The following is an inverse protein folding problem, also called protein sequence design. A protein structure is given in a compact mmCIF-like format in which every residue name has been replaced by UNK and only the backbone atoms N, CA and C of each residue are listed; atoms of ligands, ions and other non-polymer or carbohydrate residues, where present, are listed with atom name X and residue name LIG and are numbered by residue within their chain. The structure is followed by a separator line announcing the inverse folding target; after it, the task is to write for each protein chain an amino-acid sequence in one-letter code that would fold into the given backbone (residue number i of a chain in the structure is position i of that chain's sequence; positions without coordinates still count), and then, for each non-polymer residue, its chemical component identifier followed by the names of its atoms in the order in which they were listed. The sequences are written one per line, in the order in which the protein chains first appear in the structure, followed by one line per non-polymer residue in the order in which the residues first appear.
data_IF_191544072648
#
_entry.id   IF_191544072648
#
_cell.length_a   1.000
_cell.length_b   1.000
_cell.length_c   1.000
_cell.angle_alpha   90.00
_cell.angle_beta   90.00
_cell.angle_gamma   90.00
#
_symmetry.space_group_name_H-M   'P 1'
#
loop_
_entity.id
_entity.type
_entity.pdbx_description
1 polymer ?
#
# COMPACT_ATOMS: atom_id res chain seq x y z
N UNK A 1 13.47 -28.82 23.11
CA UNK A 1 13.26 -27.21 23.02
C UNK A 1 12.81 -27.06 24.30
N UNK A 2 13.58 -26.40 25.61
CA UNK A 2 13.05 -25.71 26.58
C UNK A 2 12.48 -24.44 26.12
N UNK A 3 11.56 -24.01 26.10
CA UNK A 3 10.30 -22.94 26.42
C UNK A 3 10.78 -21.90 27.59
N UNK A 4 11.44 -21.30 27.45
CA UNK A 4 11.87 -20.73 29.19
C UNK A 4 10.52 -19.41 29.14
N UNK A 5 10.43 -19.57 31.00
CA UNK A 5 9.27 -18.55 30.80
C UNK A 5 9.47 -16.84 30.60
N UNK A 6 9.05 -16.49 30.01
CA UNK A 6 9.09 -14.57 29.87
C UNK A 6 9.22 -14.10 31.01
N UNK A 7 9.94 -13.22 31.83
CA UNK A 7 9.76 -12.54 33.00
C UNK A 7 8.42 -11.60 32.81
N UNK A 8 7.49 -11.37 33.67
CA UNK A 8 6.39 -11.14 34.16
C UNK A 8 7.80 -9.12 34.19
N UNK A 9 7.50 -8.47 33.17
CA UNK A 9 7.51 -7.14 33.68
C UNK A 9 5.91 -6.76 33.67
N UNK A 10 5.71 -5.36 34.16
CA UNK A 10 3.91 -4.91 34.98
C UNK A 10 2.87 -5.13 33.51
N UNK A 11 2.04 -6.02 33.89
CA UNK A 11 1.18 -5.49 33.01
C UNK A 11 0.43 -5.13 32.89
N UNK A 12 0.73 -3.76 31.66
CA UNK A 12 -0.13 -2.42 31.32
C UNK A 12 -1.86 -2.92 31.64
N UNK A 13 -2.58 -2.28 32.08
CA UNK A 13 -4.18 -2.55 32.32
C UNK A 13 -4.64 -2.89 30.56
N UNK A 14 -4.96 -4.29 30.57
CA UNK A 14 -5.42 -4.93 29.21
C UNK A 14 -6.51 -3.39 28.93
N UNK A 15 -7.20 -2.75 27.92
CA UNK A 15 -7.93 -2.48 27.86
C UNK A 15 -8.99 -3.09 26.82
N UNK A 16 -10.65 -3.86 27.10
CA UNK A 16 -11.28 -4.45 25.93
C UNK A 16 -12.15 -3.49 25.82
N UNK A 17 -12.52 -2.93 24.71
CA UNK A 17 -13.79 -2.56 24.18
C UNK A 17 -14.38 -3.06 23.46
N UNK A 18 -15.66 -3.41 23.75
CA UNK A 18 -16.94 -4.33 23.04
C UNK A 18 -17.26 -3.63 22.08
N UNK A 19 -17.38 -2.21 22.07
CA UNK A 19 -17.54 -1.63 20.94
C UNK A 19 -16.44 -0.63 20.33
N UNK A 20 -15.41 -0.63 19.35
CA UNK A 20 -14.64 0.20 19.41
C UNK A 20 -15.05 1.54 19.18
N UNK A 21 -14.30 2.46 19.64
CA UNK A 21 -14.96 3.53 18.85
C UNK A 21 -13.79 3.95 17.70
N UNK A 22 -13.93 5.02 16.89
CA UNK A 22 -12.57 5.34 15.81
C UNK A 22 -11.15 5.74 16.25
N UNK A 23 -11.11 6.20 17.58
CA UNK A 23 -9.67 5.79 17.88
C UNK A 23 -9.09 4.48 18.23
N UNK A 24 -9.56 3.90 19.21
CA UNK A 24 -9.04 2.71 19.69
C UNK A 24 -9.12 1.70 18.41
N UNK A 25 -9.88 2.12 17.29
CA UNK A 25 -9.81 0.93 16.38
C UNK A 25 -8.21 1.46 15.60
N UNK A 26 -8.13 2.90 15.36
CA UNK A 26 -7.07 2.72 14.89
C UNK A 26 -5.99 2.63 15.09
N UNK A 27 -6.11 2.71 16.23
CA UNK A 27 -4.98 2.36 17.44
C UNK A 27 -4.23 1.08 17.52
N UNK A 28 -5.55 0.04 17.36
CA UNK A 28 -5.02 -1.51 16.87
C UNK A 28 -5.15 -1.81 15.60
N UNK A 29 -5.06 -0.97 14.84
CA UNK A 29 -4.77 -1.13 13.24
C UNK A 29 -3.21 -0.40 13.33
N UNK A 30 -3.24 0.27 14.19
CA UNK A 30 -1.56 1.15 13.55
C UNK A 30 -0.38 0.34 14.46
N UNK A 31 -1.09 -1.08 15.18
CA UNK A 31 -0.05 -2.04 15.67
C UNK A 31 -0.16 -3.45 14.82
N UNK A 32 -0.68 -3.59 13.38
CA UNK A 32 -0.35 -4.23 12.14
C UNK A 32 0.69 -3.93 11.89
N UNK A 33 1.58 -4.44 11.30
CA UNK A 33 2.33 -4.23 9.97
C UNK A 33 2.13 -4.58 8.95
N UNK A 34 2.22 -3.53 8.29
CA UNK A 34 1.50 -3.53 6.63
C UNK A 34 2.96 -2.68 5.50
N UNK A 35 2.97 -3.42 4.66
CA UNK A 35 3.61 -3.09 3.27
C UNK A 35 3.40 -1.74 3.16
N UNK A 36 4.19 -0.97 2.75
CA UNK A 36 4.19 0.15 1.72
C UNK A 36 3.77 0.30 0.87
N UNK A 37 2.75 0.44 -0.28
CA UNK A 37 2.93 0.35 -1.33
C UNK A 37 2.29 1.95 -1.71
N UNK A 38 3.24 2.34 -3.30
CA UNK A 38 2.36 3.32 -4.18
C UNK A 38 1.40 2.96 -5.04
N UNK A 39 0.61 2.87 -5.16
CA UNK A 39 -0.69 2.58 -6.37
C UNK A 39 -1.10 3.85 -7.40
N UNK A 40 -0.90 3.36 -8.15
CA UNK A 40 -0.98 4.59 -9.50
C UNK A 40 -1.69 4.10 -10.31
N UNK A 41 -2.44 5.51 -11.35
CA UNK A 41 -3.52 5.36 -12.29
C UNK A 41 -3.17 5.73 -13.36
N UNK A 42 -3.11 6.16 -14.36
CA UNK A 42 -3.15 7.13 -15.93
C UNK A 42 -4.84 7.36 -16.10
N UNK A 43 -4.96 8.66 -16.01
CA UNK A 43 -6.12 9.40 -16.72
C UNK A 43 -6.09 10.44 -17.59
N UNK A 44 -7.03 11.11 -18.40
CA UNK A 44 -7.18 11.85 -19.86
C UNK A 44 -6.14 12.93 -19.12
N UNK A 45 -6.03 13.41 -17.99
CA UNK A 45 -5.05 14.38 -16.83
C UNK A 45 -4.03 14.62 -16.74
N UNK A 46 -3.27 12.97 -17.00
CA UNK A 46 -2.04 12.77 -16.79
C UNK A 46 -1.74 11.37 -15.40
N UNK A 47 -0.45 11.32 -14.83
CA UNK A 47 -0.66 10.18 -14.13
C UNK A 47 -1.11 10.80 -12.46
N UNK A 48 -1.41 9.43 -11.76
CA UNK A 48 -2.01 9.79 -10.93
C UNK A 48 -1.58 8.82 -9.61
N UNK A 49 -0.85 9.07 -8.45
CA UNK A 49 -0.60 8.22 -7.52
C UNK A 49 -0.87 8.85 -5.82
N UNK A 50 -1.04 7.46 -5.35
CA UNK A 50 -1.20 7.64 -3.83
C UNK A 50 -0.69 6.30 -2.67
N UNK A 51 0.23 6.90 -1.88
CA UNK A 51 0.70 5.87 -0.53
C UNK A 51 -0.46 5.44 0.32
N UNK A 52 -0.60 4.07 -0.17
CA UNK A 52 -1.46 3.07 0.59
C UNK A 52 -0.54 1.87 1.17
N UNK A 53 -1.28 1.52 2.84
CA UNK A 53 -0.83 -0.06 3.29
C UNK A 53 -2.29 -0.91 3.23
N UNK A 54 -2.95 -0.24 2.67
CA UNK A 54 -4.48 -1.32 2.60
C UNK A 54 -4.32 -2.30 1.16
N UNK A 55 -3.22 -3.34 0.91
CA UNK A 55 -3.06 -4.05 0.20
C UNK A 55 -3.12 -5.31 0.45
N UNK A 56 -4.18 -6.11 -0.04
CA UNK A 56 -4.16 -8.02 0.42
C UNK A 56 -4.13 -8.64 -1.04
N UNK A 57 -3.21 -9.70 -0.95
CA UNK A 57 -3.70 -10.84 -1.76
C UNK A 57 -5.32 -11.47 -1.53
N UNK A 58 -6.06 -12.01 -2.60
CA UNK A 58 -7.02 -12.70 -2.55
C UNK A 58 -7.05 -14.15 -2.93
N UNK A 59 -6.34 -14.14 -4.18
CA UNK A 59 -5.90 -15.73 -4.92
C UNK A 59 -5.24 -15.50 -5.77
N UNK A 60 -4.47 -16.50 -5.95
CA UNK A 60 -3.37 -16.76 -7.18
C UNK A 60 -4.34 -17.55 -8.37
N UNK A 61 -5.20 -18.00 -8.33
CA UNK A 61 -5.82 -18.32 -9.83
C UNK A 61 -7.38 -17.74 -9.80
N UNK A 62 -7.83 -16.70 -10.62
CA UNK A 62 -6.90 -15.95 -11.46
C UNK A 62 -6.59 -15.02 -10.15
N UNK A 63 -4.99 -14.77 -10.52
CA UNK A 63 -4.29 -13.83 -9.61
C UNK A 63 -5.04 -12.61 -9.23
N UNK A 64 -5.33 -12.63 -8.04
CA UNK A 64 -6.24 -11.15 -7.35
C UNK A 64 -5.70 -10.67 -6.48
N UNK A 65 -5.69 -8.97 -6.21
CA UNK A 65 -5.52 -8.13 -5.10
C UNK A 65 -6.51 -7.37 -5.06
N UNK A 66 -7.10 -7.08 -3.41
CA UNK A 66 -7.87 -5.84 -3.34
C UNK A 66 -6.60 -4.80 -2.97
N UNK A 67 -7.17 -3.63 -2.71
CA UNK A 67 -6.53 -1.88 -2.23
C UNK A 67 -7.87 -1.79 -1.99
N UNK A 68 -7.73 -1.20 -0.85
CA UNK A 68 -8.80 -0.34 0.06
C UNK A 68 -8.03 1.61 0.04
N UNK A 69 -9.66 2.52 -0.78
CA UNK A 69 -8.94 3.79 -0.67
C UNK A 69 -9.79 4.38 -0.06
N UNK A 70 -9.89 5.38 0.79
CA UNK A 70 -10.43 6.23 1.49
C UNK A 70 -11.14 6.99 0.53
N UNK A 71 -12.84 7.15 0.71
CA UNK A 71 -13.29 7.99 -0.09
C UNK A 71 -13.36 9.32 0.11
N UNK A 72 -12.79 10.07 1.11
CA UNK A 72 -12.09 11.07 1.31
C UNK A 72 -11.13 11.73 0.58
N UNK A 73 -10.10 11.23 0.24
CA UNK A 73 -8.82 10.88 -0.90
C UNK A 73 -9.03 11.83 -1.92
N UNK A 74 -8.18 13.08 -2.10
CA UNK A 74 -8.44 13.66 -3.07
C UNK A 74 -8.04 12.79 -4.60
N UNK A 75 -7.51 11.82 -4.26
CA UNK A 75 -7.58 11.05 -5.72
C UNK A 75 -8.50 9.52 -5.81
N UNK A 76 -9.17 9.51 -5.15
CA UNK A 76 -10.61 8.52 -5.27
C UNK A 76 -11.07 8.69 -6.54
N UNK A 77 -11.49 9.70 -6.55
CA UNK A 77 -12.10 10.08 -7.85
C UNK A 77 -11.08 9.49 -9.60
N UNK A 78 -9.98 9.26 -9.30
CA UNK A 78 -9.52 9.00 -10.59
C UNK A 78 -9.17 7.29 -10.74
N UNK A 79 -8.76 6.92 -9.31
CA UNK A 79 -9.22 5.49 -9.40
C UNK A 79 -10.67 5.16 -9.55
N UNK A 80 -10.89 5.57 -9.23
CA UNK A 80 -12.76 5.25 -9.26
C UNK A 80 -13.06 5.21 -10.81
N UNK A 81 -12.83 5.81 -11.77
CA UNK A 81 -12.64 6.35 -12.76
C UNK A 81 -12.17 5.11 -13.86
N UNK A 82 -10.69 5.27 -14.00
CA UNK A 82 -9.94 4.36 -14.33
C UNK A 82 -10.00 3.06 -15.02
N UNK A 83 -10.17 2.33 -13.92
CA UNK A 83 -10.35 0.92 -14.11
C UNK A 83 -9.10 0.40 -14.15
N UNK A 84 -8.26 0.65 -14.17
CA UNK A 84 -6.78 0.21 -13.91
C UNK A 84 -6.05 0.54 -12.68
N UNK A 85 -5.31 -0.20 -12.11
CA UNK A 85 -4.64 0.37 -10.68
C UNK A 85 -3.14 -0.83 -10.66
N UNK A 86 -2.15 0.21 -11.04
CA UNK A 86 -0.73 -0.48 -10.24
C UNK A 86 -0.33 -0.39 -8.94
N UNK A 87 -0.19 -1.45 -8.49
CA UNK A 87 0.62 -1.91 -7.01
C UNK A 87 2.03 -2.05 -7.22
N UNK A 88 2.25 -0.21 -6.99
CA UNK A 88 3.81 -1.04 -6.44
C UNK A 88 4.39 -1.21 -5.51
N UNK A 89 4.58 -2.32 -4.64
CA UNK A 89 5.36 -2.53 -3.13
C UNK A 89 6.97 -1.64 -2.96
N UNK A 90 7.11 -0.90 -2.53
CA UNK A 90 8.41 -0.09 -1.98
C UNK A 90 9.22 -1.29 -1.33
N UNK A 91 10.53 -1.12 -1.74
CA UNK A 91 11.75 -1.13 -1.24
C UNK A 91 11.84 -0.39 -0.04
N UNK A 92 13.00 -0.87 1.28
CA UNK A 92 13.50 0.46 2.00
C UNK A 92 14.30 2.04 1.37
N UNK A 93 14.76 1.45 0.26
CA UNK A 93 14.93 2.98 -0.94
C UNK A 93 14.37 3.55 -1.10
N UNK A 94 13.05 3.42 -1.17
CA UNK A 94 11.84 3.66 -1.73
C UNK A 94 11.41 4.72 -0.11
N UNK A 95 11.81 4.70 1.21
CA UNK A 95 11.13 5.38 2.12
C UNK A 95 10.97 7.19 2.10
N UNK A 96 11.68 7.82 1.17
CA UNK A 96 11.36 9.07 0.75
C UNK A 96 10.43 9.15 -0.54
N UNK A 97 10.16 8.15 -1.00
CA UNK A 97 8.88 8.54 -1.98
C UNK A 97 7.70 8.46 -1.26
N UNK A 98 7.41 7.70 -0.26
CA UNK A 98 6.38 7.20 0.34
C UNK A 98 5.29 8.65 1.07
N UNK A 99 6.36 9.40 1.46
CA UNK A 99 5.32 10.77 2.37
C UNK A 99 5.03 11.79 0.97
N UNK A 100 6.01 11.66 0.03
CA UNK A 100 5.65 12.39 -0.98
C UNK A 100 4.01 11.66 -1.84
N UNK A 101 4.05 10.65 -2.22
CA UNK A 101 2.70 10.02 -2.62
C UNK A 101 1.57 10.38 -1.49
N UNK A 102 2.52 10.19 0.13
CA UNK A 102 1.20 9.97 0.87
C UNK A 102 0.63 11.78 0.80
N UNK A 103 0.78 12.57 0.14
CA UNK A 103 0.28 14.34 0.19
C UNK A 103 1.59 15.19 1.04
N UNK A 104 2.53 14.86 1.56
CA UNK A 104 2.87 15.69 2.90
C UNK A 104 3.92 16.49 1.69
N UNK A 105 4.17 17.73 2.23
CA UNK A 105 4.87 18.64 1.02
C UNK A 105 4.76 19.42 0.44
N UNK A 106 3.12 19.11 -0.13
CA UNK A 106 2.13 19.95 -1.03
C UNK A 106 3.14 19.74 -3.11
N UNK A 107 3.71 18.99 -3.06
CA UNK A 107 4.16 18.38 -4.73
C UNK A 107 3.36 18.09 -5.31
N UNK A 108 2.95 18.84 -6.38
CA UNK A 108 1.84 18.77 -7.23
C UNK A 108 1.97 17.06 -7.91
N UNK A 109 0.90 16.61 -8.41
CA UNK A 109 0.82 14.64 -8.75
C UNK A 109 1.78 15.03 -10.16
N UNK A 110 2.16 16.19 -10.93
CA UNK A 110 3.18 15.42 -12.03
C UNK A 110 4.37 15.87 -11.57
N UNK A 111 4.97 16.44 -10.47
CA UNK A 111 5.91 16.47 -9.87
C UNK A 111 6.49 15.62 -9.21
N UNK A 112 5.57 14.61 -8.58
CA UNK A 112 5.86 13.46 -7.69
C UNK A 112 6.15 12.40 -8.80
N UNK A 113 6.06 12.33 -9.69
CA UNK A 113 6.34 11.14 -10.60
C UNK A 113 7.95 11.27 -10.96
N UNK A 114 7.98 12.47 -11.28
CA UNK A 114 9.91 13.12 -11.18
C UNK A 114 10.77 12.29 -10.26
N UNK A 115 9.97 12.20 -9.22
CA UNK A 115 11.06 11.48 -8.16
C UNK A 115 10.98 9.62 -8.30
N UNK A 116 11.72 9.19 -9.11
CA UNK A 116 11.61 7.59 -9.25
C UNK A 116 11.58 7.75 -11.24
N UNK A 117 11.86 6.12 -11.22
CA UNK A 117 11.97 5.54 -12.66
C UNK A 117 10.67 5.33 -12.97
N UNK A 118 10.09 5.60 -13.99
CA UNK A 118 8.10 5.06 -14.08
C UNK A 118 8.45 4.45 -15.80
N UNK A 119 8.04 3.13 -15.49
CA UNK A 119 7.40 2.92 -16.76
C UNK A 119 6.47 2.07 -16.86
N UNK A 120 5.93 1.20 -18.05
CA UNK A 120 4.17 0.58 -18.50
C UNK A 120 4.77 -0.50 -18.82
N UNK A 121 3.65 -1.03 -18.33
CA UNK A 121 3.34 -2.89 -18.39
C UNK A 121 1.83 -2.93 -19.41
N UNK A 122 1.34 -3.70 -19.30
CA UNK A 122 0.08 -4.10 -19.83
C UNK A 122 -1.10 -3.00 -19.96
N UNK A 123 -1.46 -2.65 -18.82
CA UNK A 123 -2.41 -1.82 -18.53
C UNK A 123 -2.42 -0.32 -18.80
N UNK A 124 -0.88 -0.18 -18.86
CA UNK A 124 -0.16 1.34 -19.35
C UNK A 124 -0.52 2.19 -17.79
N UNK A 125 -0.45 1.84 -16.74
CA UNK A 125 -0.64 2.37 -15.57
C UNK A 125 0.75 2.75 -14.97
N UNK A 126 1.29 4.03 -14.21
CA UNK A 126 2.73 3.92 -14.04
C UNK A 126 3.03 2.88 -13.46
N UNK A 127 4.36 1.82 -13.46
CA UNK A 127 5.14 1.30 -12.67
C UNK A 127 6.27 1.42 -12.13
N UNK A 128 6.50 1.69 -10.97
CA UNK A 128 7.86 2.19 -10.58
C UNK A 128 8.52 1.03 -10.56
N UNK A 129 10.09 1.29 -11.45
CA UNK A 129 10.51 0.23 -12.01
C UNK A 129 11.49 -0.60 -10.71
N UNK A 130 12.16 0.03 -9.77
CA UNK A 130 12.77 0.09 -8.98
C UNK A 130 12.37 -0.56 -7.62
N UNK A 131 11.12 -0.94 -7.56
CA UNK A 131 9.63 -1.16 -6.59
C UNK A 131 10.44 -2.46 -6.33
N UNK A 132 10.27 -3.15 -5.32
CA UNK A 132 10.28 -4.57 -5.06
C UNK A 132 9.58 -5.48 -5.48
N UNK A 133 8.63 -4.96 -6.13
CA UNK A 133 7.48 -5.87 -6.84
C UNK A 133 6.37 -4.86 -7.47
N UNK A 134 5.57 -5.21 -8.59
CA UNK A 134 4.76 -4.45 -9.00
C UNK A 134 3.67 -5.10 -9.76
N UNK A 135 2.43 -5.02 -8.82
CA UNK A 135 1.07 -5.96 -9.87
C UNK A 135 0.71 -4.81 -10.85
N UNK A 136 0.28 -4.88 -12.23
CA UNK A 136 -0.21 -4.50 -13.18
C UNK A 136 -1.79 -4.72 -13.25
N UNK A 137 -3.39 -4.21 -12.97
CA UNK A 137 -4.28 -4.60 -12.41
C UNK A 137 -5.38 -4.22 -13.31
N UNK A 138 -6.12 -4.62 -13.78
CA UNK A 138 -7.29 -4.09 -13.97
C UNK A 138 -8.15 -3.92 -12.62
N UNK A 139 -9.51 -3.46 -12.60
CA UNK A 139 -9.98 -3.25 -11.47
C UNK A 139 -11.61 -3.91 -12.28
N UNK A 140 -11.83 -5.17 -11.47
CA UNK A 140 -12.71 -6.30 -11.88
C UNK A 140 -14.24 -5.73 -11.38
N UNK A 141 -13.75 -5.30 -10.13
CA UNK A 141 -15.12 -5.15 -9.32
C UNK A 141 -14.66 -3.92 -7.92
N UNK A 142 -16.03 -3.24 -7.38
CA UNK A 142 -15.41 -2.54 -6.26
C UNK A 142 -16.81 -2.79 -5.37
N UNK A 143 -16.40 -2.45 -4.10
CA UNK A 143 -17.51 -2.35 -3.13
C UNK A 143 -17.42 -1.18 -2.15
N UNK A 144 -18.21 -0.83 -1.73
CA UNK A 144 -18.39 0.27 -0.73
C UNK A 144 -18.47 0.07 0.66
N UNK A 145 -17.58 -0.09 1.33
CA UNK A 145 -18.02 -0.36 2.66
C UNK A 145 -17.45 1.04 3.95
N UNK A 146 -18.16 1.59 4.54
CA UNK A 146 -18.41 3.10 5.55
C UNK A 146 -17.70 3.73 4.43
N UNK A 147 -16.40 4.40 5.20
CA UNK A 147 -15.46 5.24 4.24
C UNK A 147 -14.80 4.95 3.45
N UNK A 148 -14.57 3.83 3.17
CA UNK A 148 -14.02 3.25 2.17
C UNK A 148 -14.85 2.61 0.66
N UNK A 149 -13.41 2.17 -0.59
CA UNK A 149 -13.97 1.36 -1.26
C UNK A 149 -13.01 0.41 -1.51
N UNK A 150 -13.25 -0.72 -1.59
CA UNK A 150 -12.14 -2.16 -1.78
C UNK A 150 -12.39 -2.26 -3.24
N UNK A 151 -11.53 -2.41 -4.23
CA UNK A 151 -11.42 -2.58 -5.46
C UNK A 151 -10.77 -3.98 -5.51
N UNK A 152 -11.26 -4.54 -5.89
CA UNK A 152 -10.89 -6.07 -6.53
C UNK A 152 -10.37 -6.01 -7.70
N UNK A 153 -8.65 -6.38 -8.18
CA UNK A 153 -8.21 -5.93 -9.17
C UNK A 153 -7.51 -7.15 -9.49
N UNK A 154 -8.08 -7.84 -10.66
CA UNK A 154 -7.31 -8.87 -11.66
C UNK A 154 -5.64 -8.35 -12.25
N UNK A 155 -5.13 -8.97 -11.55
CA UNK A 155 -3.15 -8.50 -11.89
C UNK A 155 -3.32 -9.18 -13.39
N UNK A 156 -2.71 -8.38 -14.34
CA UNK A 156 -2.40 -8.67 -15.81
C UNK A 156 -1.05 -8.79 -15.78
N UNK A 157 -0.12 -8.13 -15.17
CA UNK A 157 1.59 -8.34 -14.94
C UNK A 157 2.03 -8.14 -13.77
N UNK A 158 3.41 -8.89 -13.49
CA UNK A 158 3.88 -8.94 -12.39
C UNK A 158 5.52 -8.17 -12.81
N UNK A 159 6.27 -7.35 -12.41
CA UNK A 159 7.34 -7.01 -12.12
C UNK A 159 8.15 -7.06 -10.89
N UNK A 160 9.12 -7.58 -11.39
CA UNK A 160 9.91 -8.13 -10.21
C UNK A 160 10.86 -7.33 -10.26
N UNK A 161 10.90 -6.61 -9.02
CA UNK A 161 12.52 -5.66 -9.01
C UNK A 161 13.78 -6.86 -8.58
N UNK A 162 14.95 -5.94 -8.27
CA UNK A 162 15.92 -6.67 -8.06
C UNK A 162 16.62 -6.36 -6.40
N UNK A 163 15.26 -5.96 -6.00
CA UNK A 163 15.25 -4.83 -4.30
C UNK A 163 14.82 -6.50 -3.39
N UNK A 164 15.35 -7.10 -2.97
CA UNK A 164 14.61 -7.92 -1.57
C UNK A 164 14.35 -7.37 -0.34
N UNK A 165 14.33 -5.99 -0.36
CA UNK A 165 14.81 -5.36 1.17
C UNK A 165 13.28 -5.12 0.68
N UNK A 166 12.54 -4.65 1.97
CA UNK A 166 10.74 -4.38 2.15
C UNK A 166 10.72 -2.47 3.13
N UNK A 167 9.70 -2.12 2.71
CA UNK A 167 9.70 -0.95 3.89
C UNK A 167 8.03 -1.39 4.04
N UNK A 168 7.72 -1.53 5.92
CA UNK A 168 6.90 -1.57 6.63
C UNK A 168 6.00 -0.34 7.23
N UNK A 169 5.11 0.03 7.03
CA UNK A 169 4.24 0.67 8.37
C UNK A 169 3.98 0.14 9.37
N UNK A 170 4.54 0.54 10.53
CA UNK A 170 4.04 -0.10 11.77
C UNK A 170 4.26 1.26 13.04
N UNK A 171 3.30 1.07 13.74
CA UNK A 171 3.58 2.39 14.98
C UNK A 171 3.20 3.32 14.45
N UNK A 172 2.50 4.01 13.31
CA UNK A 172 2.54 5.00 12.78
C UNK A 172 4.03 5.52 12.24
N UNK A 173 5.30 4.60 11.72
CA UNK A 173 6.55 5.08 11.31
C UNK A 173 6.65 3.82 10.28
N UNK A 174 7.56 4.43 9.34
CA UNK A 174 8.43 3.97 8.48
C UNK A 174 9.33 2.54 9.20
N UNK A 175 9.40 1.49 9.13
CA UNK A 175 10.14 0.62 9.35
C UNK A 175 11.03 0.19 8.28
N UNK A 176 12.17 -0.29 7.70
CA UNK A 176 13.18 -0.67 6.93
C UNK A 176 13.18 -2.76 7.23
N UNK A 177 12.76 -3.26 6.40
CA UNK A 177 13.76 -4.80 6.01
C UNK A 177 14.62 -5.06 5.65
N UNK A 178 15.83 -5.82 6.49
CA UNK A 178 16.76 -5.84 5.36
C UNK A 178 16.84 -6.55 4.52
N UNK A 179 17.52 -6.66 3.60
CA UNK A 179 17.55 -7.46 2.37
C UNK A 179 17.93 -8.88 2.93
N UNK A 180 16.98 -10.74 2.97
CA UNK A 180 17.56 -11.22 3.04
C UNK A 180 18.89 -11.45 1.91
N UNK A 181 19.72 -12.66 2.47
CA UNK A 181 20.69 -13.09 1.75
C UNK A 181 20.54 -14.46 1.75
N UNK A 182 20.20 -15.16 0.83
CA UNK A 182 19.99 -16.35 0.49
C UNK A 182 20.94 -17.37 0.08
#
# INVERSE_FOLDING_TARGET
MKLHPVPSTERGTAVIALSPDRTTFREAMSRIGAAVNIITTTTPSGDVGMTVSAVCSVTDDPATVLVCIGRSSRQFGHFSKAGIICVNVLSHEHEMLAPIFAGKGDVQMTERFTYGEWIRLVTGAPVLATAAASLDCTVDRSIDIGTHTVFFCAVQAVHLGSACSGLVYHGRAYHRLPQQHA
#
